data_IF_553289154892
#
_entry.id   IF_553289154892
#
_cell.length_a   1.000
_cell.length_b   1.000
_cell.length_c   1.000
_cell.angle_alpha   90.00
_cell.angle_beta   90.00
_cell.angle_gamma   90.00
#
_symmetry.space_group_name_H-M   'P 1'
#
loop_
_entity.id
_entity.type
_entity.pdbx_description
1 polymer ?
#
# COMPACT_ATOMS: atom_id res chain seq x y z
N UNK A 1 -9.37 -19.86 10.81
CA UNK A 1 -7.80 -21.06 10.51
C UNK A 1 -8.23 -20.85 9.26
N UNK A 2 -7.15 -20.66 7.87
CA UNK A 2 -7.42 -20.12 6.51
C UNK A 2 -7.45 -21.68 6.27
N UNK A 3 -7.97 -21.61 5.22
CA UNK A 3 -8.34 -23.35 4.18
C UNK A 3 -7.17 -23.22 3.34
N UNK A 4 -5.94 -22.38 3.27
CA UNK A 4 -4.61 -22.71 2.44
C UNK A 4 -3.45 -23.00 3.48
N UNK A 5 -3.93 -22.93 4.38
CA UNK A 5 -3.06 -22.87 5.62
C UNK A 5 -2.67 -24.27 6.16
N UNK A 6 -3.30 -25.42 5.55
CA UNK A 6 -3.67 -26.85 5.92
C UNK A 6 -3.96 -26.62 8.02
N UNK A 7 -2.86 -27.77 8.27
CA UNK A 7 -2.95 -27.96 9.55
C UNK A 7 -2.09 -26.97 10.52
N UNK A 8 -1.35 -26.08 9.87
CA UNK A 8 -0.26 -25.24 10.91
C UNK A 8 -0.82 -24.13 11.12
N UNK A 9 -0.68 -23.36 12.51
CA UNK A 9 -1.18 -22.54 12.57
C UNK A 9 -0.61 -21.37 12.02
N UNK A 10 -1.10 -20.68 11.45
CA UNK A 10 -0.59 -19.36 10.74
C UNK A 10 -0.77 -17.83 11.16
N UNK A 11 -0.44 -16.88 11.45
CA UNK A 11 -0.43 -15.22 11.58
C UNK A 11 -1.29 -14.76 10.93
N UNK A 12 -1.95 -13.70 11.43
CA UNK A 12 -2.94 -13.06 10.55
C UNK A 12 -2.11 -12.40 9.07
N UNK A 13 -2.14 -12.91 7.96
CA UNK A 13 -1.10 -12.32 6.11
C UNK A 13 -1.64 -10.77 6.29
N UNK A 14 -2.69 -10.17 6.68
CA UNK A 14 -3.32 -9.13 6.29
C UNK A 14 -2.05 -7.92 7.08
N UNK A 15 -1.57 -7.62 7.98
CA UNK A 15 -0.62 -6.55 8.00
C UNK A 15 0.36 -6.96 7.20
N UNK A 16 1.03 -7.95 6.82
CA UNK A 16 2.02 -7.92 5.94
C UNK A 16 1.19 -7.77 4.53
N UNK A 17 0.34 -7.32 3.86
CA UNK A 17 -0.04 -7.29 2.60
C UNK A 17 -0.78 -5.98 1.95
N UNK A 18 -0.93 -5.53 3.18
CA UNK A 18 -1.73 -3.67 3.13
C UNK A 18 -0.45 -2.72 3.58
N UNK A 19 -0.68 -1.62 3.27
CA UNK A 19 0.52 -0.61 3.70
C UNK A 19 -0.70 0.40 4.92
N UNK A 20 -1.44 -0.32 5.14
CA UNK A 20 -2.18 0.70 5.89
C UNK A 20 -1.43 0.04 7.41
N UNK A 21 -2.16 0.77 8.56
CA UNK A 21 -1.67 0.34 9.78
C UNK A 21 -3.00 -0.69 10.12
N UNK A 22 -2.98 -1.82 10.90
CA UNK A 22 -3.44 -2.69 11.32
C UNK A 22 -3.13 -3.00 12.47
N UNK A 23 -4.73 -3.18 12.87
CA UNK A 23 -4.87 -3.08 14.74
C UNK A 23 -4.76 -4.56 14.85
N UNK A 24 -4.02 -4.74 15.79
CA UNK A 24 -4.27 -6.00 16.34
C UNK A 24 -3.70 -5.59 18.42
N UNK A 25 -4.86 -6.02 18.88
CA UNK A 25 -4.40 -6.48 20.39
C UNK A 25 -3.32 -6.83 21.07
N UNK A 26 -2.56 -7.94 20.46
CA UNK A 26 -1.87 -8.82 21.08
C UNK A 26 -1.96 -9.45 22.10
N UNK A 27 -3.49 -9.62 22.34
CA UNK A 27 -4.03 -10.05 23.57
C UNK A 27 -3.96 -11.86 23.21
N UNK A 28 -3.25 -11.95 24.25
CA UNK A 28 -3.32 -13.87 24.56
C UNK A 28 -3.71 -14.41 25.29
N UNK A 29 -4.72 -15.33 25.21
CA UNK A 29 -5.77 -16.21 26.40
C UNK A 29 -4.94 -16.90 26.30
N UNK A 30 -4.23 -17.41 27.99
CA UNK A 30 -3.65 -19.02 28.20
C UNK A 30 -4.44 -19.28 29.68
N UNK A 31 -4.21 -20.23 29.39
CA UNK A 31 -5.65 -21.34 30.10
C UNK A 31 -6.51 -20.47 31.20
N UNK A 32 -7.55 -19.55 30.68
CA UNK A 32 -8.55 -19.23 31.05
C UNK A 32 -8.02 -17.28 31.45
N UNK A 33 -6.50 -17.00 31.39
CA UNK A 33 -6.20 -15.74 31.59
C UNK A 33 -6.01 -15.18 30.09
N UNK A 34 -6.35 -13.79 30.17
CA UNK A 34 -5.74 -12.74 29.33
C UNK A 34 -4.74 -12.13 29.38
N UNK A 35 -3.32 -12.25 28.86
CA UNK A 35 -2.18 -11.45 28.94
C UNK A 35 -2.44 -10.27 28.13
N UNK A 36 -2.68 -8.88 28.56
CA UNK A 36 -2.07 -8.19 27.47
C UNK A 36 -1.37 -7.77 27.10
N UNK A 37 -1.55 -7.63 25.60
CA UNK A 37 -0.55 -7.07 24.30
C UNK A 37 -0.47 -5.28 24.85
N UNK A 38 0.40 -5.04 23.83
CA UNK A 38 0.67 -3.50 23.91
C UNK A 38 -0.10 -2.68 23.30
N UNK A 39 -0.86 -2.85 22.65
CA UNK A 39 -1.81 -2.57 21.49
C UNK A 39 -2.99 -1.95 22.11
N UNK A 40 -2.76 -0.97 23.70
CA UNK A 40 -4.25 -0.43 23.54
C UNK A 40 -4.86 0.73 23.26
N UNK A 41 -4.45 1.07 21.73
CA UNK A 41 -5.36 1.85 20.95
C UNK A 41 -6.16 0.85 19.87
N UNK A 42 -5.16 -0.49 19.36
CA UNK A 42 -5.69 -1.48 19.01
C UNK A 42 -7.23 -1.93 19.61
N UNK A 43 -6.95 -1.79 21.01
CA UNK A 43 -7.90 -2.25 21.88
C UNK A 43 -9.29 -1.47 22.70
N UNK A 44 -9.06 0.02 22.13
CA UNK A 44 -10.17 0.64 22.61
C UNK A 44 -10.88 0.57 20.83
N UNK A 45 -10.08 0.34 20.03
CA UNK A 45 -11.00 0.32 18.62
C UNK A 45 -12.38 -1.55 18.84
N UNK A 46 -10.93 -2.19 19.31
CA UNK A 46 -11.80 -3.61 19.30
C UNK A 46 -12.85 -2.81 19.98
N UNK A 47 -13.11 -2.31 21.37
CA UNK A 47 -14.54 -1.99 22.36
C UNK A 47 -15.12 -1.62 21.62
N UNK A 48 -15.00 -0.63 20.86
CA UNK A 48 -16.27 0.69 19.80
C UNK A 48 -16.56 -0.94 19.22
N UNK A 49 -16.27 -1.24 18.39
CA UNK A 49 -16.40 -2.71 17.74
C UNK A 49 -17.39 -3.77 18.35
N UNK A 50 -16.90 -3.72 19.58
CA UNK A 50 -17.81 -4.77 20.41
C UNK A 50 -18.68 -3.82 21.26
N UNK A 51 -19.07 -2.88 21.25
CA UNK A 51 -19.85 -2.18 21.77
C UNK A 51 -21.26 -1.77 20.71
N UNK A 52 -20.81 -2.09 19.35
CA UNK A 52 -21.66 -1.29 18.41
C UNK A 52 -21.58 -0.39 18.22
N UNK A 53 -20.14 0.43 18.59
CA UNK A 53 -20.82 1.71 18.07
C UNK A 53 -20.88 1.98 16.39
N UNK A 54 -21.46 3.47 16.14
CA UNK A 54 -21.84 3.74 14.74
C UNK A 54 -19.99 4.59 14.16
N UNK A 55 -20.40 4.43 12.43
CA UNK A 55 -19.65 4.67 11.68
C UNK A 55 -18.70 5.72 11.94
N UNK A 56 -19.42 6.37 12.40
CA UNK A 56 -18.77 8.16 12.75
C UNK A 56 -17.64 7.84 13.72
N UNK A 57 -18.14 7.10 14.72
CA UNK A 57 -17.22 6.94 16.14
C UNK A 57 -15.71 5.81 15.75
N UNK A 58 -16.02 5.48 15.00
CA UNK A 58 -14.65 4.45 14.55
C UNK A 58 -14.18 5.19 13.28
N UNK A 59 -14.77 6.34 12.45
CA UNK A 59 -13.37 7.36 11.62
C UNK A 59 -13.29 8.27 12.11
N UNK A 60 -13.70 8.72 13.96
CA UNK A 60 -13.12 9.41 14.70
C UNK A 60 -11.75 8.60 15.42
N UNK A 61 -11.90 7.93 15.68
CA UNK A 61 -11.15 6.76 16.23
C UNK A 61 -9.96 6.51 14.98
N UNK A 62 -9.80 7.11 13.97
CA UNK A 62 -9.19 6.47 12.61
C UNK A 62 -9.23 5.20 12.19
N UNK A 63 -10.37 5.07 11.92
CA UNK A 63 -10.69 3.62 11.47
C UNK A 63 -10.80 3.68 9.79
N UNK A 64 -10.04 3.04 9.19
CA UNK A 64 -10.72 3.50 7.27
C UNK A 64 -11.46 2.40 7.00
N UNK A 65 -11.26 0.92 7.67
CA UNK A 65 -11.96 0.02 7.34
C UNK A 65 -11.42 -0.63 7.89
N UNK A 66 -12.38 -1.83 7.95
CA UNK A 66 -12.57 -2.92 9.12
C UNK A 66 -12.77 -4.28 8.44
N UNK A 67 -12.17 -5.02 8.92
CA UNK A 67 -12.50 -6.49 7.63
C UNK A 67 -12.45 -7.47 8.81
N UNK A 68 -13.59 -8.42 8.26
CA UNK A 68 -14.11 -9.64 8.96
C UNK A 68 -13.86 -10.61 7.82
N UNK A 69 -13.06 -11.74 8.75
CA UNK A 69 -12.12 -13.11 7.77
C UNK A 69 -13.42 -14.12 8.31
N UNK A 70 -14.00 -14.88 7.41
CA UNK A 70 -14.37 -16.00 7.56
C UNK A 70 -15.58 -15.93 7.83
N UNK A 71 -16.60 -16.62 8.68
CA UNK A 71 -17.91 -16.89 9.18
C UNK A 71 -18.12 -15.53 10.27
N UNK A 72 -17.36 -14.19 10.25
CA UNK A 72 -17.84 -13.09 11.33
C UNK A 72 -18.91 -12.42 10.79
N UNK A 73 -19.09 -11.86 12.16
CA UNK A 73 -19.98 -11.22 12.14
C UNK A 73 -20.40 -10.42 10.91
N UNK A 74 -21.86 -9.79 10.60
CA UNK A 74 -22.30 -9.20 9.83
C UNK A 74 -22.12 -7.66 10.51
N UNK A 75 -21.76 -6.77 9.86
CA UNK A 75 -21.74 -5.13 10.33
C UNK A 75 -22.82 -4.26 9.87
N UNK A 76 -23.17 -3.36 10.59
CA UNK A 76 -24.10 -2.36 9.91
C UNK A 76 -23.22 -1.38 9.40
N UNK A 77 -22.40 -1.76 8.15
CA UNK A 77 -21.57 -0.48 7.45
C UNK A 77 -21.51 -1.22 6.37
N UNK A 78 -21.33 -0.11 5.60
CA UNK A 78 -21.02 -0.22 3.70
C UNK A 78 -20.07 -0.84 3.33
N UNK A 79 -20.52 -2.16 2.78
CA UNK A 79 -19.93 -2.90 2.35
C UNK A 79 -18.66 -2.49 0.97
N UNK A 80 -17.63 -2.55 0.74
CA UNK A 80 -16.67 -2.25 -0.22
C UNK A 80 -15.90 -3.33 -1.00
N UNK A 81 -16.27 -4.72 -0.18
CA UNK A 81 -15.28 -6.12 -0.76
C UNK A 81 -16.13 -7.30 -0.28
N UNK A 82 -16.23 -8.03 -1.12
CA UNK A 82 -16.98 -9.23 -0.10
C UNK A 82 -16.53 -10.60 -1.11
N UNK A 83 -16.11 -11.28 -0.28
CA UNK A 83 -16.11 -12.84 -0.97
C UNK A 83 -16.36 -14.11 -0.02
N UNK A 84 -15.64 -15.33 -0.50
CA UNK A 84 -16.12 -16.43 0.17
C UNK A 84 -15.48 -16.42 1.58
N UNK A 85 -14.19 -15.52 1.58
CA UNK A 85 -12.81 -15.81 2.64
C UNK A 85 -13.19 -14.13 3.88
N UNK A 86 -13.50 -13.31 2.73
CA UNK A 86 -13.28 -12.14 3.50
C UNK A 86 -14.59 -11.28 3.36
N UNK A 87 -14.54 -9.93 4.36
CA UNK A 87 -15.94 -9.16 4.10
C UNK A 87 -14.93 -8.27 4.41
N UNK A 88 -14.99 -6.96 3.55
CA UNK A 88 -14.36 -5.15 3.75
C UNK A 88 -15.07 -4.40 3.75
N UNK A 89 -15.25 -3.56 4.91
CA UNK A 89 -16.51 -2.67 5.48
C UNK A 89 -16.07 -1.19 5.36
N UNK A 90 -16.21 -0.26 4.64
CA UNK A 90 -16.09 1.15 4.97
C UNK A 90 -16.22 1.61 5.85
N UNK A 91 -15.73 2.32 6.51
CA UNK A 91 -15.75 3.21 7.74
C UNK A 91 -15.22 4.66 7.49
N UNK A 92 -14.48 4.90 7.05
CA UNK A 92 -13.90 6.15 6.29
C UNK A 92 -12.47 6.25 5.43
N UNK A 93 -12.44 7.23 4.94
CA UNK A 93 -11.66 7.45 3.72
C UNK A 93 -11.25 8.38 2.96
N UNK A 94 -11.52 9.54 3.70
CA UNK A 94 -10.96 11.17 3.10
C UNK A 94 -10.35 11.29 4.02
N UNK A 95 -9.01 10.19 4.27
CA UNK A 95 -7.65 10.85 4.91
C UNK A 95 -6.96 11.06 4.15
N UNK A 96 -6.95 12.83 4.92
CA UNK A 96 -6.20 13.80 3.69
C UNK A 96 -5.01 13.61 3.23
N UNK A 97 -4.69 13.48 1.98
CA UNK A 97 -3.32 13.35 1.26
C UNK A 97 -2.29 14.08 1.85
N UNK A 98 -1.30 12.94 2.39
CA UNK A 98 0.04 13.38 2.44
C UNK A 98 0.40 14.97 2.24
N UNK A 99 0.70 15.57 3.49
CA UNK A 99 1.04 16.78 3.02
C UNK A 99 1.69 17.87 1.81
N UNK A 100 2.66 16.03 1.54
CA UNK A 100 3.86 16.87 0.83
C UNK A 100 3.99 15.71 -0.77
N UNK A 101 3.00 15.32 -0.56
CA UNK A 101 2.65 14.68 -1.95
C UNK A 101 2.72 15.52 -3.36
N UNK A 102 2.14 16.93 -3.10
CA UNK A 102 2.52 17.48 -5.07
C UNK A 102 4.06 17.71 -4.83
N UNK A 103 4.47 17.99 -3.67
CA UNK A 103 6.13 18.04 -3.20
C UNK A 103 7.02 16.98 -3.73
N UNK A 104 6.70 15.61 -3.92
CA UNK A 104 7.34 14.62 -3.65
C UNK A 104 7.35 14.25 -5.30
N UNK A 105 5.91 14.25 -6.19
CA UNK A 105 5.28 14.04 -7.27
C UNK A 105 6.28 15.09 -8.05
N UNK A 106 6.56 16.74 -7.99
CA UNK A 106 7.31 17.31 -8.50
C UNK A 106 8.69 17.20 -8.49
N UNK A 107 9.16 16.65 -7.39
CA UNK A 107 10.63 16.45 -7.47
C UNK A 107 10.61 14.74 -8.30
N UNK A 108 9.89 14.32 -8.12
CA UNK A 108 10.00 12.89 -9.10
C UNK A 108 10.00 13.12 -10.57
N UNK A 109 8.99 14.20 -11.02
CA UNK A 109 8.85 14.50 -12.09
C UNK A 109 10.19 15.53 -12.98
N UNK A 110 10.49 16.03 -11.99
CA UNK A 110 12.05 17.21 -12.07
C UNK A 110 13.15 16.26 -12.40
N UNK A 111 13.15 15.26 -11.48
CA UNK A 111 14.31 13.91 -11.47
C UNK A 111 13.80 13.50 -12.99
N UNK A 112 13.05 12.78 -13.54
CA UNK A 112 12.36 12.25 -14.86
C UNK A 112 13.10 12.93 -15.68
N UNK A 113 12.37 14.18 -15.40
CA UNK A 113 12.76 15.20 -16.91
C UNK A 113 14.54 15.03 -16.96
N UNK A 114 15.17 15.28 -16.02
CA UNK A 114 16.93 15.64 -15.97
C UNK A 114 17.37 14.04 -16.41
N UNK A 115 16.94 12.93 -15.91
CA UNK A 115 17.12 11.87 -17.02
C UNK A 115 16.86 11.60 -17.98
N UNK A 116 15.37 11.94 -18.82
CA UNK A 116 14.97 11.99 -20.29
C UNK A 116 16.53 12.77 -20.88
N UNK A 117 16.66 14.23 -20.24
CA UNK A 117 17.33 15.15 -21.05
C UNK A 117 18.86 14.66 -20.63
N UNK A 118 19.57 14.06 -20.23
CA UNK A 118 21.16 13.34 -20.10
C UNK A 118 20.82 12.35 -21.05
N UNK A 119 19.44 11.75 -21.19
CA UNK A 119 19.57 10.38 -22.27
C UNK A 119 19.51 10.65 -23.55
N UNK A 120 18.71 11.67 -23.89
CA UNK A 120 18.89 12.22 -25.28
C UNK A 120 19.70 13.17 -25.32
N UNK A 121 20.35 13.82 -24.44
CA UNK A 121 22.08 14.27 -24.96
C UNK A 121 23.01 13.71 -25.53
N UNK A 122 22.71 12.02 -24.81
CA UNK A 122 23.86 11.27 -25.15
C UNK A 122 23.61 10.26 -26.29
N UNK A 123 22.34 10.60 -26.83
CA UNK A 123 21.92 9.79 -28.42
C UNK A 123 21.96 10.90 -29.58
N UNK A 124 21.67 11.96 -29.02
CA UNK A 124 21.51 13.12 -30.12
C UNK A 124 22.88 13.06 -31.34
N UNK A 125 24.11 12.69 -30.44
CA UNK A 125 25.44 12.77 -31.26
C UNK A 125 25.79 11.76 -31.85
N UNK A 126 25.13 10.37 -31.68
CA UNK A 126 25.04 9.29 -32.24
C UNK A 126 24.05 9.15 -33.83
N UNK A 127 23.08 9.40 -33.91
CA UNK A 127 22.04 10.00 -34.77
C UNK A 127 23.03 11.01 -35.38
N UNK A 128 23.53 12.31 -35.13
CA UNK A 128 24.35 13.03 -36.19
C UNK A 128 24.99 12.57 -36.68
N UNK A 129 26.20 11.68 -36.22
CA UNK A 129 27.27 11.07 -36.85
C UNK A 129 26.68 10.05 -37.64
N UNK A 130 26.56 10.97 -38.72
CA UNK A 130 26.23 9.70 -40.13
C UNK A 130 28.32 9.93 -40.69
N UNK A 131 28.50 8.80 -40.68
CA UNK A 131 29.38 8.40 -41.31
C UNK A 131 30.01 8.99 -42.53
N UNK A 132 30.49 10.31 -42.45
CA UNK A 132 30.79 11.33 -44.14
C UNK A 132 31.78 9.49 -44.29
N UNK A 133 31.70 9.25 -45.14
CA UNK A 133 32.58 7.85 -46.15
C UNK A 133 32.43 9.46 -47.18
N UNK A 134 33.20 10.19 -47.33
CA UNK A 134 34.20 10.85 -48.40
C UNK A 134 35.35 10.64 -48.82
N UNK A 135 35.36 9.46 -49.54
CA UNK A 135 36.00 9.41 -50.76
C UNK A 135 37.19 10.16 -50.84
N UNK A 136 38.75 9.38 -50.19
CA UNK A 136 39.31 9.87 -50.68
C UNK A 136 39.95 9.30 -51.99
N UNK A 137 39.19 9.25 -53.23
CA UNK A 137 39.97 8.45 -54.36
C UNK A 137 40.57 10.19 -55.04
N UNK A 138 41.87 9.74 -55.51
CA UNK A 138 42.62 10.43 -56.59
C UNK A 138 42.98 11.48 -56.70
N UNK A 139 44.21 12.06 -56.12
CA UNK A 139 45.14 12.89 -56.56
C UNK A 139 46.89 12.93 -56.07
N UNK A 140 47.79 12.44 -56.60
CA UNK A 140 48.78 13.11 -57.58
C UNK A 140 49.79 12.24 -57.59
N UNK A 141 49.49 11.81 -58.99
CA UNK A 141 50.89 11.03 -59.89
C UNK A 141 51.09 11.82 -61.20
N UNK A 142 52.33 12.84 -60.96
CA UNK A 142 53.06 13.46 -62.36
C UNK A 142 54.29 13.31 -62.35
#
# INVERSE_FOLDING_TARGET
>A
RFGWAGDAPVLDPLPRWVRADVFSTGDLTIAGRTVRGEGTRAREVQQLLISGADRERLADAGVGWVVVEGLGPALELPVAYRDTDITVYAVGGDTPAPAHRNLMLAAHTLWLALLVIGLAGMLLPWVRRRPDRATHRAATNR
#
